data_IF_512507480435
#
_entry.id   IF_512507480435
#
_cell.length_a   1.000
_cell.length_b   1.000
_cell.length_c   1.000
_cell.angle_alpha   90.00
_cell.angle_beta   90.00
_cell.angle_gamma   90.00
#
_symmetry.space_group_name_H-M   'P 1'
#
loop_
_entity.id
_entity.type
_entity.pdbx_description
1 polymer ?
#
# COMPACT_ATOMS: atom_id res chain seq x y z
N UNK A 1 -46.99 56.44 4.53
CA UNK A 1 -47.53 57.50 5.29
C UNK A 1 -47.30 56.96 6.71
N UNK A 2 -46.77 57.77 7.22
CA UNK A 2 -45.83 57.53 9.01
C UNK A 2 -45.46 56.42 8.88
N UNK A 3 -43.70 56.54 9.78
CA UNK A 3 -42.97 56.74 10.53
C UNK A 3 -43.04 55.65 11.92
N UNK A 4 -42.08 55.19 12.66
CA UNK A 4 -41.43 55.35 14.06
C UNK A 4 -40.40 55.18 13.87
N UNK A 5 -38.78 56.02 14.07
CA UNK A 5 -38.71 55.96 15.33
C UNK A 5 -38.14 55.20 16.11
N UNK A 6 -36.87 54.50 16.72
CA UNK A 6 -35.82 55.28 17.03
C UNK A 6 -35.18 54.35 17.98
N UNK A 7 -33.86 54.46 17.93
CA UNK A 7 -32.40 54.15 18.38
C UNK A 7 -32.84 53.56 20.36
N UNK A 8 -31.86 52.79 20.57
CA UNK A 8 -30.45 52.26 20.02
C UNK A 8 -29.81 51.35 20.94
N UNK A 9 -28.52 50.91 20.99
CA UNK A 9 -27.67 50.37 21.89
C UNK A 9 -27.68 49.21 22.81
N UNK A 10 -26.45 48.30 22.49
CA UNK A 10 -25.25 48.48 22.28
C UNK A 10 -24.42 46.92 22.47
N UNK A 11 -23.28 46.24 21.46
CA UNK A 11 -22.47 46.07 21.59
C UNK A 11 -22.26 44.38 22.18
N UNK A 12 -22.61 43.73 21.53
CA UNK A 12 -21.94 41.91 21.35
C UNK A 12 -21.12 41.45 20.50
N UNK A 13 -20.05 41.60 20.41
CA UNK A 13 -18.37 41.41 19.64
C UNK A 13 -19.08 39.56 19.40
N UNK A 14 -19.21 39.40 18.61
CA UNK A 14 -18.68 37.24 18.27
C UNK A 14 -18.27 37.39 16.48
N UNK A 15 -17.30 37.50 16.98
CA UNK A 15 -16.25 37.30 15.57
C UNK A 15 -16.80 35.68 14.83
N UNK A 16 -17.50 35.45 13.83
CA UNK A 16 -18.06 33.96 13.42
C UNK A 16 -16.27 33.54 12.58
N UNK A 17 -16.25 32.24 12.96
CA UNK A 17 -15.21 31.38 12.52
C UNK A 17 -15.92 31.27 11.18
N UNK A 18 -15.18 32.14 9.91
CA UNK A 18 -15.49 31.13 8.49
C UNK A 18 -14.96 29.78 8.28
N UNK A 19 -16.54 29.10 8.20
CA UNK A 19 -16.52 27.40 7.40
C UNK A 19 -15.15 27.66 6.24
N UNK A 20 -14.15 26.85 6.99
CA UNK A 20 -12.91 27.49 5.18
C UNK A 20 -13.84 25.77 4.69
N UNK A 21 -14.17 25.59 3.40
CA UNK A 21 -14.14 24.81 2.76
C UNK A 21 -12.79 23.52 2.69
N UNK A 22 -13.65 22.42 3.75
CA UNK A 22 -12.65 21.35 3.32
C UNK A 22 -12.46 20.78 2.03
N UNK A 23 -11.63 20.91 1.14
CA UNK A 23 -11.64 20.56 -0.35
C UNK A 23 -11.02 19.21 -0.07
N UNK A 24 -11.98 18.21 -0.63
CA UNK A 24 -11.64 16.72 -0.63
C UNK A 24 -10.17 16.60 -1.39
N UNK A 25 -9.42 15.68 -1.28
CA UNK A 25 -8.49 15.13 -2.29
C UNK A 25 -8.75 14.50 -3.27
N UNK A 26 -7.99 14.86 -4.61
CA UNK A 26 -8.22 14.52 -5.41
C UNK A 26 -7.34 13.07 -5.25
N UNK A 27 -8.02 12.19 -5.41
CA UNK A 27 -7.10 11.05 -6.07
C UNK A 27 -7.20 10.75 -7.04
N UNK A 28 -7.41 11.58 -8.04
CA UNK A 28 -7.09 11.57 -9.85
C UNK A 28 -5.67 11.52 -10.18
N UNK A 29 -4.78 12.16 -8.94
CA UNK A 29 -3.45 11.90 -9.47
C UNK A 29 -2.11 11.24 -9.27
N UNK A 30 -2.63 9.91 -8.99
CA UNK A 30 -1.59 9.18 -9.03
C UNK A 30 -1.15 8.11 -10.40
N UNK A 31 -2.62 8.47 -11.74
CA UNK A 31 -2.68 8.13 -12.77
C UNK A 31 -2.31 9.57 -13.70
N UNK A 32 -1.68 10.29 -13.61
CA UNK A 32 -1.41 11.14 -14.63
C UNK A 32 -0.58 12.70 -13.70
N UNK A 33 0.69 12.19 -13.45
CA UNK A 33 2.08 13.31 -14.13
C UNK A 33 3.44 12.86 -14.49
N UNK A 34 3.53 12.19 -15.32
CA UNK A 34 4.95 12.33 -15.93
C UNK A 34 5.36 13.96 -16.22
N UNK A 35 6.07 14.72 -15.71
CA UNK A 35 7.14 15.80 -16.13
C UNK A 35 7.24 16.46 -14.57
N UNK A 36 8.35 15.89 -13.93
CA UNK A 36 9.35 16.67 -13.74
C UNK A 36 10.72 15.88 -13.39
N UNK A 37 11.65 15.73 -14.51
CA UNK A 37 12.67 15.28 -14.52
C UNK A 37 13.67 15.64 -13.24
N UNK A 38 13.55 15.10 -12.05
CA UNK A 38 14.47 15.03 -11.14
C UNK A 38 15.77 14.77 -12.38
N UNK A 39 16.62 16.27 -12.40
CA UNK A 39 17.53 16.42 -12.75
C UNK A 39 18.69 14.76 -12.49
N UNK A 40 19.14 13.96 -13.56
CA UNK A 40 20.18 13.29 -13.25
C UNK A 40 21.05 13.87 -12.09
N UNK A 41 21.69 13.48 -10.57
CA UNK A 41 22.56 14.21 -10.47
C UNK A 41 23.88 13.93 -10.64
N UNK A 42 24.14 12.55 -11.47
CA UNK A 42 24.84 12.03 -11.88
C UNK A 42 25.27 13.04 -13.38
N UNK A 43 24.68 13.85 -13.69
CA UNK A 43 24.92 14.72 -15.01
C UNK A 43 26.47 15.93 -14.06
N UNK A 44 26.34 16.55 -12.80
CA UNK A 44 27.06 17.44 -12.61
C UNK A 44 29.00 16.84 -11.90
N UNK A 45 29.36 17.25 -13.16
CA UNK A 45 30.73 17.73 -12.23
C UNK A 45 31.08 18.08 -11.28
N UNK A 46 31.09 17.79 -9.99
CA UNK A 46 31.23 18.33 -9.06
C UNK A 46 32.20 17.23 -8.20
N UNK A 47 33.29 17.51 -7.87
CA UNK A 47 34.63 16.76 -7.02
C UNK A 47 33.88 16.48 -6.08
N UNK A 48 34.02 15.31 -5.25
CA UNK A 48 33.57 15.17 -3.79
C UNK A 48 34.62 15.65 -2.98
N UNK A 49 33.91 16.63 -1.53
CA UNK A 49 34.32 17.12 -0.64
C UNK A 49 35.56 16.00 0.22
N UNK A 50 36.62 15.89 0.68
CA UNK A 50 37.43 15.39 1.64
C UNK A 50 36.85 15.25 2.48
N UNK A 51 37.13 14.32 3.41
CA UNK A 51 36.32 13.28 4.13
C UNK A 51 37.41 14.20 5.54
N UNK A 52 36.09 14.66 6.59
CA UNK A 52 36.42 15.47 8.00
C UNK A 52 36.42 14.15 8.81
N UNK A 53 36.92 13.64 9.68
CA UNK A 53 37.02 12.82 11.07
C UNK A 53 35.89 13.44 12.06
N UNK A 54 34.98 12.51 11.77
CA UNK A 54 34.20 12.30 13.23
C UNK A 54 33.03 11.58 13.12
N UNK A 55 33.27 9.98 12.79
CA UNK A 55 32.20 8.99 13.27
C UNK A 55 31.50 9.10 11.80
N UNK A 56 31.36 7.83 11.33
CA UNK A 56 30.33 7.58 9.99
C UNK A 56 28.65 7.29 10.74
N UNK A 57 27.92 8.76 10.71
CA UNK A 57 26.77 8.42 10.49
C UNK A 57 26.71 8.51 8.69
N UNK A 58 27.36 7.42 8.32
CA UNK A 58 27.92 7.22 6.93
C UNK A 58 27.11 7.06 6.11
N UNK A 59 26.75 6.67 4.49
CA UNK A 59 25.80 6.41 3.81
C UNK A 59 25.44 4.53 3.99
N UNK A 60 24.03 4.82 3.54
CA UNK A 60 23.73 2.81 4.01
C UNK A 60 23.12 2.59 2.59
N UNK A 61 23.20 1.55 2.06
CA UNK A 61 22.05 0.88 1.05
C UNK A 61 20.48 1.11 1.79
N UNK A 62 19.83 1.23 0.44
CA UNK A 62 18.43 1.50 0.66
C UNK A 62 17.49 1.26 1.46
N UNK A 63 17.99 -0.34 1.42
CA UNK A 63 17.01 -1.71 2.03
C UNK A 63 17.68 -1.72 3.52
N UNK A 64 18.43 -1.39 3.52
CA UNK A 64 18.87 -1.11 5.22
C UNK A 64 18.35 0.23 5.81
N UNK A 65 18.57 1.25 5.34
CA UNK A 65 18.13 2.67 5.63
C UNK A 65 16.47 2.48 5.97
N UNK A 66 15.38 2.03 4.74
CA UNK A 66 14.19 1.32 4.54
C UNK A 66 13.73 0.71 5.39
N UNK A 67 14.76 -0.23 5.91
CA UNK A 67 13.83 -0.96 6.82
C UNK A 67 14.11 -0.55 8.58
N UNK A 68 15.28 0.07 8.81
CA UNK A 68 15.46 0.63 9.99
C UNK A 68 13.96 1.76 9.92
N UNK A 69 13.90 3.02 9.36
CA UNK A 69 13.30 3.54 8.92
C UNK A 69 11.36 3.35 9.03
N UNK A 70 11.21 2.31 8.48
CA UNK A 70 9.96 2.04 9.31
C UNK A 70 9.43 0.71 9.90
N UNK A 71 10.79 -0.45 10.05
CA UNK A 71 10.36 -1.64 11.00
C UNK A 71 11.51 -1.13 12.37
N UNK A 72 12.50 -0.51 12.28
CA UNK A 72 13.30 -0.31 13.41
C UNK A 72 12.50 -0.49 14.90
N UNK A 73 13.46 0.05 15.99
CA UNK A 73 12.84 0.30 17.15
C UNK A 73 12.43 1.45 16.86
N UNK A 74 12.79 2.44 17.02
CA UNK A 74 12.18 3.75 16.46
C UNK A 74 11.17 3.91 14.83
N UNK A 75 10.75 2.85 14.41
CA UNK A 75 10.20 3.16 12.96
C UNK A 75 9.38 3.30 12.64
N UNK A 76 8.84 4.16 11.79
CA UNK A 76 7.25 4.54 11.44
C UNK A 76 6.54 4.12 12.00
N UNK A 77 6.28 3.06 11.14
CA UNK A 77 4.43 1.79 11.71
C UNK A 77 4.63 1.87 13.45
N UNK A 78 5.79 2.09 14.50
CA UNK A 78 5.86 1.61 15.32
C UNK A 78 5.17 3.10 15.85
N UNK A 79 5.57 4.08 15.87
CA UNK A 79 5.38 5.30 16.23
C UNK A 79 4.09 6.08 15.84
N UNK A 80 4.06 5.93 14.43
CA UNK A 80 2.91 6.70 14.00
C UNK A 80 1.72 6.25 14.27
N UNK A 81 0.68 6.15 15.12
CA UNK A 81 -0.31 5.60 15.18
C UNK A 81 -1.58 5.99 13.65
N UNK A 82 -1.08 5.26 13.16
CA UNK A 82 -1.78 5.36 11.69
C UNK A 82 -3.24 6.20 11.37
N UNK A 83 -3.72 6.40 12.60
CA UNK A 83 -4.97 7.45 12.50
C UNK A 83 -5.07 9.05 12.10
N UNK A 84 -3.82 9.67 11.63
CA UNK A 84 -3.51 10.48 10.83
C UNK A 84 -3.05 10.08 9.68
N UNK A 85 -2.31 9.27 9.50
CA UNK A 85 -1.23 8.99 8.24
C UNK A 85 -2.34 8.09 6.99
N UNK A 86 -2.72 7.42 7.77
CA UNK A 86 -3.97 6.74 6.97
C UNK A 86 -5.27 6.91 7.12
N UNK A 87 -5.41 8.08 7.98
CA UNK A 87 -6.86 8.65 7.98
C UNK A 87 -8.06 8.76 6.49
N UNK A 88 -7.39 8.24 5.50
CA UNK A 88 -8.41 8.13 4.21
C UNK A 88 -8.07 6.59 3.42
N UNK A 89 -7.84 5.24 4.53
CA UNK A 89 -8.04 4.25 3.95
C UNK A 89 -8.53 3.28 4.87
N UNK A 90 -8.75 3.47 6.15
CA UNK A 90 -9.01 2.12 6.95
C UNK A 90 -10.33 2.95 8.10
N UNK A 91 -10.31 4.61 8.72
CA UNK A 91 -11.49 5.06 8.98
C UNK A 91 -12.14 5.87 7.99
N UNK A 92 -11.45 5.96 7.09
CA UNK A 92 -12.26 6.35 5.68
C UNK A 92 -12.73 5.96 4.89
N UNK A 93 -12.86 4.33 5.03
CA UNK A 93 -13.37 3.17 4.27
C UNK A 93 -14.69 2.91 3.91
N UNK A 94 -15.69 3.50 5.02
CA UNK A 94 -17.16 3.27 5.10
C UNK A 94 -18.08 2.49 4.35
N UNK A 95 -18.02 2.20 3.00
CA UNK A 95 -18.74 1.18 2.36
C UNK A 95 -17.80 0.68 0.77
N UNK A 96 -16.26 1.10 0.95
CA UNK A 96 -15.72 0.58 0.40
C UNK A 96 -14.78 -0.21 1.04
N UNK A 97 -14.65 -0.19 2.42
CA UNK A 97 -14.14 -1.31 2.97
C UNK A 97 -14.93 -2.98 3.24
N UNK A 98 -16.34 -2.22 3.33
CA UNK A 98 -17.31 -3.37 3.55
C UNK A 98 -17.24 -3.86 2.20
N UNK A 99 -17.45 -3.27 1.47
CA UNK A 99 -17.04 -4.14 -0.32
C UNK A 99 -15.63 -4.91 -0.40
N UNK A 100 -14.39 -4.58 0.07
CA UNK A 100 -13.40 -5.51 0.07
C UNK A 100 -13.62 -6.31 0.48
N UNK A 101 -14.01 -6.58 2.30
CA UNK A 101 -14.51 -7.67 2.69
C UNK A 101 -15.00 -8.41 2.49
N UNK A 102 -16.65 -8.00 1.50
CA UNK A 102 -17.21 -8.73 0.94
C UNK A 102 -16.56 -9.49 -0.01
N UNK A 103 -15.84 -8.84 -0.98
CA UNK A 103 -15.18 -9.76 -2.29
C UNK A 103 -14.27 -10.81 -1.61
N UNK A 104 -13.32 -10.62 -0.15
CA UNK A 104 -12.77 -11.32 0.01
C UNK A 104 -13.50 -12.85 0.80
N UNK A 105 -14.43 -12.75 1.27
CA UNK A 105 -15.47 -13.35 1.69
C UNK A 105 -15.94 -14.53 0.49
N UNK A 106 -16.20 -13.32 -0.37
CA UNK A 106 -16.96 -14.97 -1.89
C UNK A 106 -15.97 -15.01 -2.29
N UNK A 107 -14.75 -15.05 -2.53
CA UNK A 107 -13.38 -15.23 -2.92
C UNK A 107 -13.12 -16.48 -1.96
N UNK A 108 -12.78 -16.48 -0.82
CA UNK A 108 -12.96 -17.85 0.02
C UNK A 108 -14.10 -19.00 -0.28
N UNK A 109 -15.32 -18.53 -0.16
CA UNK A 109 -16.15 -19.22 -0.44
C UNK A 109 -16.11 -19.98 -1.81
N UNK A 110 -15.88 -19.12 -3.00
CA UNK A 110 -15.63 -19.82 -4.30
C UNK A 110 -14.37 -21.10 -4.43
N UNK A 111 -13.70 -20.93 -3.48
CA UNK A 111 -12.20 -21.53 -2.91
C UNK A 111 -12.58 -22.45 -1.90
N UNK A 112 -13.88 -22.57 -0.92
CA UNK A 112 -13.73 -23.55 0.06
C UNK A 112 -13.10 -23.65 1.34
N UNK A 113 -12.51 -21.91 1.10
CA UNK A 113 -11.78 -21.84 2.50
C UNK A 113 -12.72 -21.49 3.58
N UNK A 114 -12.25 -21.15 5.01
CA UNK A 114 -12.77 -21.03 6.19
C UNK A 114 -11.94 -20.34 6.95
N UNK A 115 -10.48 -20.14 6.90
CA UNK A 115 -10.12 -19.23 7.06
C UNK A 115 -9.57 -18.25 6.53
N UNK A 116 -8.98 -16.55 6.95
CA UNK A 116 -8.51 -15.80 6.29
C UNK A 116 -7.09 -15.20 7.47
N UNK A 117 -6.16 -15.09 6.33
CA UNK A 117 -5.14 -14.57 7.40
C UNK A 117 -4.85 -13.23 6.61
N UNK A 118 -4.80 -11.79 7.08
CA UNK A 118 -4.05 -10.59 6.75
C UNK A 118 -3.30 -10.03 7.07
N UNK A 119 -2.00 -9.94 6.16
CA UNK A 119 -1.01 -9.66 6.80
C UNK A 119 -0.69 -7.83 6.30
N UNK A 120 -0.14 -7.26 7.48
CA UNK A 120 0.01 -6.01 7.62
C UNK A 120 -1.27 -5.46 8.18
N UNK A 121 -1.81 -5.94 8.53
CA UNK A 121 -3.36 -5.75 9.11
C UNK A 121 -3.46 -4.62 9.40
N UNK A 122 -2.69 -3.87 10.28
CA UNK A 122 -2.81 -2.35 10.72
C UNK A 122 -3.73 -2.33 11.87
N UNK A 123 -4.35 -1.67 11.72
CA UNK A 123 -5.24 -1.51 13.10
C UNK A 123 -6.37 -2.47 12.60
N UNK A 124 -6.68 -3.28 12.45
CA UNK A 124 -7.52 -4.63 12.25
C UNK A 124 -8.89 -3.80 11.35
N UNK A 125 -9.41 -2.71 10.50
CA UNK A 125 -10.12 -2.56 9.80
C UNK A 125 -10.70 -3.07 9.12
N UNK A 126 -9.89 -4.00 8.01
CA UNK A 126 -10.43 -5.05 7.51
C UNK A 126 -11.07 -6.66 7.77
N UNK A 127 -10.59 -6.84 9.32
CA UNK A 127 -11.09 -8.13 10.25
C UNK A 127 -11.97 -7.55 10.56
N UNK A 128 -11.80 -6.30 11.52
CA UNK A 128 -13.26 -5.80 11.93
C UNK A 128 -14.51 -6.07 10.71
N UNK A 129 -14.38 -5.65 9.88
CA UNK A 129 -15.44 -5.55 8.52
C UNK A 129 -15.87 -7.36 8.18
N UNK A 130 -14.73 -7.95 7.92
CA UNK A 130 -14.71 -9.62 7.64
C UNK A 130 -15.71 -10.32 8.80
N UNK A 131 -15.51 -9.92 10.57
CA UNK A 131 -15.63 -10.52 11.66
C UNK A 131 -17.49 -9.75 11.57
N UNK A 132 -17.95 -8.96 11.18
CA UNK A 132 -19.40 -8.21 11.04
C UNK A 132 -19.98 -8.75 10.07
N UNK A 133 -19.15 -9.38 9.01
CA UNK A 133 -20.16 -10.09 7.79
C UNK A 133 -20.06 -11.85 7.82
N UNK A 134 -19.39 -12.59 8.29
CA UNK A 134 -19.01 -13.98 9.09
C UNK A 134 -18.28 -13.95 10.18
N UNK A 135 -19.05 -14.17 11.23
CA UNK A 135 -18.94 -14.81 12.19
C UNK A 135 -18.30 -16.06 12.36
N UNK A 136 -18.59 -16.88 11.26
CA UNK A 136 -17.77 -18.31 11.30
C UNK A 136 -16.57 -18.76 10.83
N UNK A 137 -16.35 -17.55 10.44
CA UNK A 137 -14.79 -17.30 9.56
C UNK A 137 -13.80 -17.56 10.26
N UNK A 138 -12.67 -18.04 11.01
CA UNK A 138 -12.12 -17.85 11.47
C UNK A 138 -10.83 -16.78 10.97
N UNK A 139 -10.76 -15.91 11.41
CA UNK A 139 -9.79 -14.66 11.69
C UNK A 139 -8.62 -14.59 12.19
N UNK A 140 -7.10 -14.37 11.55
CA UNK A 140 -5.99 -13.88 12.01
C UNK A 140 -5.49 -12.33 11.58
N UNK A 141 -5.27 -11.97 12.28
CA UNK A 141 -4.45 -10.46 12.11
C UNK A 141 -2.88 -10.71 12.03
N UNK A 142 -1.75 -10.36 10.80
CA UNK A 142 -0.55 -10.03 11.63
C UNK A 142 -0.20 -8.55 10.98
N UNK A 143 0.53 -8.17 12.15
CA UNK A 143 1.09 -6.70 12.18
C UNK A 143 2.57 -6.49 12.71
N UNK A 144 3.17 -5.57 12.98
CA UNK A 144 4.47 -5.14 13.43
C UNK A 144 3.95 -4.63 14.81
N UNK A 145 2.33 -3.66 14.99
CA UNK A 145 2.01 -3.42 15.77
C UNK A 145 1.25 -4.91 16.79
N UNK A 146 1.29 -3.99 18.48
CA UNK A 146 0.22 -5.03 19.16
C UNK A 146 -1.24 -5.10 18.64
N UNK A 147 -1.96 -5.70 19.01
CA UNK A 147 -3.56 -6.39 18.80
C UNK A 147 -4.04 -5.05 18.75
N UNK A 148 -5.38 -4.12 18.56
CA UNK A 148 -5.76 -3.10 18.36
C UNK A 148 -6.84 -3.16 19.35
N UNK A 149 -7.40 -2.78 20.64
CA UNK A 149 -8.23 -2.37 21.25
C UNK A 149 -9.51 -3.24 21.16
N UNK A 150 -10.11 -2.45 19.58
CA UNK A 150 -11.41 -2.23 19.35
C UNK A 150 -11.34 -3.96 18.05
N UNK A 151 -10.63 -4.18 17.89
CA UNK A 151 -10.87 -5.56 17.54
C UNK A 151 -11.59 -6.51 18.27
N UNK A 152 -12.40 -7.51 17.24
CA UNK A 152 -13.70 -8.69 18.03
C UNK A 152 -12.67 -9.45 18.63
N UNK A 153 -12.77 -10.15 19.66
CA UNK A 153 -11.91 -11.40 20.40
C UNK A 153 -11.56 -12.32 19.94
N UNK A 154 -12.66 -12.63 18.78
CA UNK A 154 -12.76 -14.37 18.49
C UNK A 154 -11.88 -13.94 17.15
N UNK A 155 -11.38 -12.89 16.85
CA UNK A 155 -10.27 -12.62 15.95
C UNK A 155 -8.50 -12.71 16.47
N UNK A 156 -7.86 -13.70 15.86
CA UNK A 156 -6.62 -13.96 16.80
C UNK A 156 -5.39 -12.61 15.84
N UNK A 157 -4.16 -12.79 16.66
CA UNK A 157 -3.33 -11.90 16.20
C UNK A 157 -1.96 -12.26 16.48
N UNK A 158 -1.09 -12.07 15.55
CA UNK A 158 0.35 -12.82 15.75
C UNK A 158 0.98 -11.27 15.33
N UNK A 159 2.12 -11.07 16.34
CA UNK A 159 3.05 -10.08 15.77
C UNK A 159 4.13 -10.16 14.85
N UNK A 160 4.52 -9.31 13.89
CA UNK A 160 5.68 -9.44 12.58
C UNK A 160 6.60 -8.80 12.96
N UNK A 161 8.05 -9.39 12.69
CA UNK A 161 9.17 -8.54 12.56
C UNK A 161 9.03 -7.71 12.03
N UNK A 162 8.29 -7.30 11.18
CA UNK A 162 8.40 -5.71 9.97
C UNK A 162 9.50 -6.03 8.82
N UNK A 163 8.99 -5.45 7.80
CA UNK A 163 9.29 -5.60 6.27
C UNK A 163 9.37 -6.93 5.55
N UNK A 164 9.78 -7.59 4.73
CA UNK A 164 9.94 -9.21 4.47
C UNK A 164 9.65 -10.36 5.32
N UNK A 165 10.15 -10.39 6.04
CA UNK A 165 10.00 -11.71 7.15
C UNK A 165 8.49 -11.82 7.78
N UNK A 166 8.07 -13.11 7.41
CA UNK A 166 7.52 -13.53 7.97
C UNK A 166 7.07 -14.24 9.91
N UNK A 167 6.35 -14.35 10.17
CA UNK A 167 6.51 -15.12 12.08
C UNK A 167 6.47 -16.30 11.64
N UNK A 168 7.58 -16.91 12.87
CA UNK A 168 7.76 -18.32 12.58
C UNK A 168 5.78 -19.14 12.43
N UNK A 169 5.49 -18.18 13.94
CA UNK A 169 4.26 -18.91 14.03
C UNK A 169 3.08 -19.26 12.61
N UNK A 170 3.30 -18.80 11.59
CA UNK A 170 2.71 -18.78 10.36
C UNK A 170 2.93 -19.47 9.43
N UNK A 171 2.82 -20.72 9.30
CA UNK A 171 3.20 -21.75 8.71
C UNK A 171 2.23 -23.47 8.53
N UNK A 172 2.39 -23.80 7.70
CA UNK A 172 1.46 -24.88 7.32
C UNK A 172 0.23 -24.94 7.53
N UNK A 173 -0.37 -23.09 7.04
CA UNK A 173 -1.69 -22.97 7.01
C UNK A 173 -2.89 -23.77 5.84
N UNK A 174 -3.63 -24.08 6.63
CA UNK A 174 -4.59 -24.97 4.95
C UNK A 174 -6.21 -24.75 5.28
N UNK A 175 -6.82 -24.53 4.16
CA UNK A 175 -7.91 -23.72 3.97
C UNK A 175 -7.89 -22.82 4.37
N UNK A 176 -6.98 -21.83 3.73
CA UNK A 176 -6.52 -20.34 4.33
C UNK A 176 -6.96 -19.37 3.12
N UNK A 177 -7.81 -18.30 2.95
CA UNK A 177 -7.25 -17.37 2.49
C UNK A 177 -6.12 -16.22 2.93
N UNK A 178 -4.95 -16.40 2.64
CA UNK A 178 -3.61 -15.32 2.84
C UNK A 178 -4.00 -14.54 2.04
N UNK A 179 -3.88 -13.29 2.73
CA UNK A 179 -4.47 -11.51 1.85
C UNK A 179 -3.08 -10.88 2.81
N UNK A 180 -2.57 -10.14 1.35
CA UNK A 180 -1.25 -9.28 2.03
C UNK A 180 -1.98 -7.44 1.11
N UNK A 181 -2.45 -6.71 1.53
CA UNK A 181 -2.75 -5.59 1.13
C UNK A 181 -1.98 -4.44 1.40
N UNK A 182 -1.29 -3.85 -0.05
CA UNK A 182 -0.37 -3.27 0.59
C UNK A 182 0.60 -3.27 1.23
N UNK A 183 1.66 -4.56 1.25
CA UNK A 183 2.60 -4.95 1.85
C UNK A 183 3.87 -5.02 1.19
N UNK A 184 3.41 -5.35 -0.05
CA UNK A 184 5.13 -5.60 -1.05
C UNK A 184 5.53 -4.15 -1.22
N UNK A 185 4.86 -3.44 -1.62
CA UNK A 185 5.29 -1.62 -1.67
C UNK A 185 6.12 -1.13 -0.41
N UNK A 186 5.75 -1.41 0.17
CA UNK A 186 6.59 -1.50 1.52
C UNK A 186 7.47 -2.41 2.50
N UNK A 187 8.21 -3.24 1.84
CA UNK A 187 8.32 -4.37 1.97
C UNK A 187 10.39 -3.48 1.44
N UNK A 188 11.40 -3.41 1.96
CA UNK A 188 12.61 -2.55 1.47
C UNK A 188 13.32 -3.38 0.38
N UNK A 189 13.95 -2.48 -0.42
CA UNK A 189 14.43 -3.07 -1.67
C UNK A 189 15.49 -2.19 -1.95
N UNK A 190 16.85 -2.87 -2.42
CA UNK A 190 17.92 -2.62 -2.75
C UNK A 190 17.44 -0.99 -4.21
N UNK A 191 18.39 -0.17 -4.10
CA UNK A 191 18.19 1.12 -5.28
C UNK A 191 19.02 0.87 -5.92
N UNK A 192 19.17 0.57 -7.24
CA UNK A 192 20.18 1.02 -8.36
C UNK A 192 20.19 1.48 -9.78
N UNK A 193 21.23 2.67 -9.88
CA UNK A 193 21.02 3.59 -10.90
C UNK A 193 21.92 3.04 -12.46
N UNK A 194 21.79 2.94 -12.75
CA UNK A 194 22.72 3.19 -14.31
C UNK A 194 23.42 3.71 -14.62
N UNK A 195 24.81 3.81 -14.79
CA UNK A 195 26.14 4.87 -14.74
C UNK A 195 26.06 5.41 -16.38
N UNK A 196 26.85 6.52 -16.60
CA UNK A 196 27.30 6.47 -18.11
C UNK A 196 28.08 4.89 -18.80
N UNK A 197 28.11 4.25 -18.33
CA UNK A 197 28.72 3.24 -19.19
C UNK A 197 28.11 2.05 -19.50
N UNK A 198 26.59 2.28 -18.80
CA UNK A 198 25.95 0.94 -18.89
C UNK A 198 25.63 0.53 -17.74
N UNK A 199 26.54 0.68 -16.72
CA UNK A 199 26.87 -0.35 -15.13
C UNK A 199 25.81 -0.01 -14.34
N UNK A 200 25.09 -1.41 -14.00
CA UNK A 200 24.08 -0.92 -12.54
C UNK A 200 25.15 -0.85 -11.33
N UNK A 201 25.00 0.42 -11.13
CA UNK A 201 25.22 0.94 -9.34
C UNK A 201 24.19 1.06 -8.19
N UNK A 202 24.26 0.40 -7.13
CA UNK A 202 23.53 0.76 -6.03
C UNK A 202 23.86 2.21 -5.76
N UNK A 203 22.82 2.67 -5.08
CA UNK A 203 22.21 3.85 -4.70
C UNK A 203 22.27 4.30 -3.29
N UNK A 204 22.87 4.54 -2.43
CA UNK A 204 23.46 4.71 -1.06
C UNK A 204 22.73 5.86 -0.68
N UNK A 205 22.36 5.89 0.71
CA UNK A 205 21.51 6.58 1.14
C UNK A 205 22.21 7.41 2.37
N UNK A 206 22.19 8.85 2.45
CA UNK A 206 22.38 9.78 3.97
C UNK A 206 21.05 9.90 4.99
N UNK A 207 21.06 10.05 6.09
CA UNK A 207 19.85 9.81 7.28
C UNK A 207 18.78 11.03 6.17
N UNK A 208 19.46 11.89 5.61
CA UNK A 208 18.78 13.24 5.44
C UNK A 208 17.96 12.93 4.10
N UNK A 209 18.42 12.16 3.29
CA UNK A 209 17.53 11.38 1.81
C UNK A 209 18.40 12.15 0.77
N UNK A 210 19.81 12.31 1.27
CA UNK A 210 20.85 12.36 0.11
C UNK A 210 20.90 11.52 -0.48
N UNK A 211 21.32 11.39 -1.82
CA UNK A 211 22.06 10.34 -2.32
C UNK A 211 23.23 10.24 -3.08
N UNK A 212 23.98 9.01 -3.34
CA UNK A 212 25.08 8.59 -4.09
C UNK A 212 25.48 7.16 -4.47
N UNK A 213 26.05 7.35 -5.62
CA UNK A 213 26.49 5.78 -5.75
C UNK A 213 27.32 5.38 -5.52
N UNK A 214 26.78 3.49 -5.47
CA UNK A 214 27.47 2.72 -4.43
C UNK A 214 28.30 1.92 -5.29
N UNK A 215 28.85 0.85 -4.68
CA UNK A 215 29.46 0.14 -5.56
C UNK A 215 28.90 -0.84 -6.55
N UNK A 216 29.33 -1.46 -7.68
CA UNK A 216 28.78 -2.38 -8.99
C UNK A 216 27.57 -3.02 -8.05
N UNK A 217 26.42 -3.21 -9.11
CA UNK A 217 25.69 -3.98 -8.66
C UNK A 217 26.36 -5.54 -9.10
N UNK A 218 25.96 -6.70 -8.69
CA UNK A 218 26.67 -8.21 -9.25
C UNK A 218 25.60 -9.01 -8.20
N UNK A 219 25.90 -10.58 -8.80
CA UNK A 219 25.35 -11.68 -8.70
C UNK A 219 23.58 -11.30 -9.08
N UNK A 220 22.94 -11.94 -7.80
CA UNK A 220 21.84 -12.63 -8.21
C UNK A 220 21.09 -11.15 -8.04
N UNK A 221 20.73 -9.63 -7.74
CA UNK A 221 20.57 -8.66 -7.90
C UNK A 221 20.92 -8.29 -9.19
N UNK A 222 21.65 -8.24 -9.75
CA UNK A 222 22.68 -8.00 -11.39
C UNK A 222 21.41 -8.85 -12.20
N UNK A 223 21.62 -9.91 -12.09
CA UNK A 223 20.67 -10.90 -12.87
C UNK A 223 19.22 -11.10 -12.62
N UNK A 224 18.21 -10.28 -11.85
CA UNK A 224 17.31 -9.75 -11.73
C UNK A 224 17.04 -8.26 -12.69
N UNK A 225 18.09 -7.71 -12.26
CA UNK A 225 17.74 -6.43 -13.26
C UNK A 225 18.42 -6.58 -14.52
N UNK A 226 18.78 -7.54 -14.79
CA UNK A 226 19.24 -8.09 -16.55
C UNK A 226 17.58 -8.74 -17.01
N UNK A 227 17.10 -9.37 -16.05
CA UNK A 227 16.35 -10.60 -16.46
C UNK A 227 14.39 -9.06 -16.83
N UNK A 228 14.45 -8.50 -15.98
CA UNK A 228 13.52 -7.87 -15.59
C UNK A 228 13.40 -6.61 -16.29
N UNK A 229 14.28 -5.91 -16.65
CA UNK A 229 14.48 -3.94 -16.83
C UNK A 229 15.14 -3.71 -18.48
N UNK A 230 13.81 -3.63 -18.70
CA UNK A 230 14.20 -3.07 -20.09
C UNK A 230 15.68 -1.93 -20.54
N UNK A 231 16.40 -2.01 -21.40
CA UNK A 231 17.40 -1.17 -21.66
C UNK A 231 17.43 0.62 -21.50
N UNK A 232 16.18 0.88 -21.54
CA UNK A 232 16.00 2.13 -21.25
C UNK A 232 15.70 2.15 -19.77
N UNK A 233 15.52 1.77 -18.88
CA UNK A 233 15.20 2.08 -17.32
C UNK A 233 16.55 2.08 -16.95
N UNK A 234 16.77 3.48 -16.44
CA UNK A 234 18.54 4.02 -15.83
C UNK A 234 18.48 3.61 -14.21
N UNK A 235 16.31 3.56 -13.49
CA UNK A 235 16.55 3.50 -11.99
C UNK A 235 15.74 2.67 -11.72
N UNK A 236 16.21 1.42 -10.68
CA UNK A 236 14.99 0.94 -10.16
C UNK A 236 15.55 0.45 -9.03
N UNK A 237 14.25 -0.31 -8.47
CA UNK A 237 14.14 -0.83 -7.24
C UNK A 237 14.22 -2.23 -7.11
N UNK A 238 15.44 -2.85 -6.89
CA UNK A 238 15.52 -4.21 -7.27
C UNK A 238 14.42 -5.11 -6.35
N UNK A 239 13.47 -5.80 -7.03
CA UNK A 239 12.57 -6.47 -6.91
C UNK A 239 12.76 -8.13 -6.55
N UNK A 240 13.80 -8.42 -5.86
CA UNK A 240 14.33 -9.74 -5.46
C UNK A 240 13.72 -9.81 -4.03
N UNK A 241 13.90 -8.95 -2.87
CA UNK A 241 13.45 -9.14 -1.96
C UNK A 241 11.99 -9.76 -1.89
N UNK A 242 11.12 -8.61 -2.49
CA UNK A 242 9.51 -8.49 -2.73
C UNK A 242 9.00 -10.22 -3.53
N UNK A 243 10.06 -10.66 -4.18
CA UNK A 243 9.34 -12.09 -5.16
C UNK A 243 10.04 -12.51 -4.00
N UNK A 244 10.65 -12.58 -3.15
CA UNK A 244 11.08 -14.09 -1.51
C UNK A 244 10.07 -13.51 -0.97
N UNK A 245 9.96 -12.85 -0.71
CA UNK A 245 8.69 -12.66 0.25
C UNK A 245 7.34 -12.75 -0.14
N UNK A 246 6.81 -12.42 -1.22
CA UNK A 246 6.33 -13.58 -1.57
C UNK A 246 6.38 -14.93 -2.05
N UNK A 247 7.09 -15.53 -2.06
CA UNK A 247 7.32 -16.98 -2.40
C UNK A 247 7.48 -17.66 -0.74
N UNK A 248 7.91 -16.93 -0.08
CA UNK A 248 8.25 -17.08 1.91
C UNK A 248 6.41 -17.33 2.07
N UNK A 249 5.62 -16.51 1.31
CA UNK A 249 4.20 -16.05 1.83
C UNK A 249 3.87 -17.70 1.55
N UNK A 250 3.67 -17.45 0.04
CA UNK A 250 3.29 -18.56 -1.17
C UNK A 250 3.38 -20.19 0.05
N UNK A 251 4.87 -20.64 0.72
CA UNK A 251 4.96 -21.28 1.25
C UNK A 251 4.81 -21.33 2.58
N UNK A 252 3.98 -20.50 2.86
CA UNK A 252 3.23 -20.78 4.56
C UNK A 252 1.77 -21.07 4.51
N UNK A 253 1.63 -21.11 3.45
CA UNK A 253 0.02 -21.35 2.86
C UNK A 253 0.48 -23.41 2.17
N UNK A 254 0.26 -24.45 2.85
CA UNK A 254 0.25 -25.60 2.32
C UNK A 254 -1.45 -26.15 1.77
N UNK A 255 -2.67 -25.46 1.94
CA UNK A 255 -3.61 -25.60 1.17
C UNK A 255 -4.66 -24.18 1.45
N UNK A 256 -4.91 -23.79 0.01
CA UNK A 256 -5.49 -22.42 0.13
C UNK A 256 -5.27 -21.49 -1.02
N UNK A 257 -5.79 -20.40 -0.90
CA UNK A 257 -5.31 -19.36 -1.76
C UNK A 257 -4.29 -18.13 -1.10
N UNK A 258 -3.50 -17.56 -1.59
CA UNK A 258 -2.73 -16.19 -1.11
C UNK A 258 -3.01 -15.55 -2.41
N UNK A 259 -3.63 -14.39 -1.81
CA UNK A 259 -4.04 -12.82 -2.49
C UNK A 259 -2.86 -12.03 -2.20
N UNK A 260 -1.99 -10.92 -2.52
CA UNK A 260 -1.24 -9.78 -2.69
C UNK A 260 -1.67 -8.85 -3.68
N UNK A 261 -2.40 -8.00 -2.92
CA UNK A 261 -3.12 -6.91 -4.04
C UNK A 261 -2.23 -5.51 -3.10
N UNK A 262 -1.36 -5.11 -4.61
CA UNK A 262 -0.68 -3.69 -4.21
C UNK A 262 -0.54 -3.10 -5.78
N UNK A 263 -0.36 -1.95 -5.50
CA UNK A 263 0.34 -0.99 -6.75
C UNK A 263 1.32 -1.25 -7.45
N UNK A 264 1.49 -1.44 -8.58
CA UNK A 264 3.07 -1.55 -9.21
C UNK A 264 2.44 -1.53 -10.84
N UNK A 265 3.82 -2.26 -11.38
CA UNK A 265 3.85 -2.56 -12.92
C UNK A 265 4.10 -3.43 -13.69
N UNK A 266 3.75 -3.89 -14.43
CA UNK A 266 4.26 -5.12 -15.47
C UNK A 266 5.12 -4.59 -16.47
N UNK A 267 5.76 -5.48 -17.16
CA UNK A 267 7.01 -5.64 -18.39
C UNK A 267 6.72 -4.20 -19.06
N UNK A 268 5.68 -4.05 -19.45
CA UNK A 268 5.60 -3.25 -20.78
C UNK A 268 5.19 -1.71 -19.89
N UNK A 269 4.98 -1.51 -18.83
CA UNK A 269 4.88 -0.29 -17.93
C UNK A 269 5.76 -0.09 -17.64
N UNK A 270 7.07 -0.56 -17.12
CA UNK A 270 8.38 -0.02 -16.11
C UNK A 270 8.62 1.22 -16.21
N UNK A 271 8.43 2.02 -14.96
CA UNK A 271 9.12 2.93 -15.03
C UNK A 271 10.79 3.27 -15.28
N UNK A 272 10.87 4.08 -15.98
CA UNK A 272 12.12 4.62 -15.92
C UNK A 272 13.36 4.72 -15.11
N UNK A 273 12.56 5.54 -14.39
CA UNK A 273 13.39 6.70 -13.40
C UNK A 273 12.88 5.95 -11.78
N UNK A 274 12.43 4.70 -11.65
CA UNK A 274 11.99 3.71 -10.46
C UNK A 274 10.89 4.42 -9.84
N UNK A 275 10.57 4.26 -8.63
CA UNK A 275 9.10 4.75 -8.04
C UNK A 275 9.45 5.45 -6.53
N UNK A 276 10.31 4.89 -5.96
CA UNK A 276 10.35 4.83 -4.56
C UNK A 276 10.23 6.53 -4.00
N UNK A 277 8.78 6.96 -3.48
CA UNK A 277 8.44 7.84 -2.57
C UNK A 277 8.21 8.24 -0.94
N UNK A 278 8.37 9.05 -0.50
CA UNK A 278 7.78 9.22 0.67
C UNK A 278 6.28 9.42 0.99
N UNK A 279 5.94 9.56 2.14
CA UNK A 279 4.45 10.05 2.16
C UNK A 279 4.57 10.71 3.58
N UNK A 280 4.15 11.82 3.85
CA UNK A 280 4.13 12.91 4.93
C UNK A 280 2.68 13.62 5.49
N UNK A 281 1.90 13.29 6.16
CA UNK A 281 0.75 13.72 6.27
C UNK A 281 -0.31 13.42 5.10
N UNK A 282 -0.29 12.28 4.72
CA UNK A 282 -1.37 12.28 3.40
C UNK A 282 -0.83 12.34 1.96
N UNK A 283 0.11 13.45 2.01
CA UNK A 283 1.07 13.75 0.76
C UNK A 283 2.34 13.40 0.02
N UNK A 284 2.20 13.26 -0.84
CA UNK A 284 3.35 12.56 -1.23
C UNK A 284 4.73 13.84 -0.82
N UNK A 285 6.21 12.86 -0.42
CA UNK A 285 7.18 13.69 -0.06
C UNK A 285 8.49 12.82 -0.67
N UNK A 286 9.47 14.05 -1.03
CA UNK A 286 10.81 13.15 -1.09
C UNK A 286 11.02 12.16 -0.18
N UNK A 287 11.63 11.00 -0.27
CA UNK A 287 11.72 9.65 -0.01
C UNK A 287 12.88 9.87 1.44
N UNK A 288 12.76 10.54 2.64
CA UNK A 288 13.85 10.20 3.94
C UNK A 288 13.56 9.41 4.76
N UNK A 289 15.09 8.31 4.93
CA UNK A 289 14.86 7.31 5.94
C UNK A 289 15.41 7.80 7.41
N UNK A 290 14.17 8.73 7.43
CA UNK A 290 14.76 8.82 9.29
C UNK A 290 13.69 8.58 9.83
N UNK A 291 12.73 7.54 9.48
CA UNK A 291 10.93 7.52 9.77
C UNK A 291 10.25 8.54 10.05
N UNK A 292 10.47 9.37 9.56
CA UNK A 292 9.47 10.36 9.54
C UNK A 292 8.63 10.70 8.35
N UNK A 293 8.77 10.07 7.15
CA UNK A 293 7.89 9.58 6.22
C UNK A 293 7.67 7.78 6.04
N UNK A 294 6.57 7.94 5.85
CA UNK A 294 5.94 6.44 5.33
C UNK A 294 7.08 5.89 3.94
N UNK A 295 7.53 5.16 3.45
CA UNK A 295 8.60 4.82 2.08
C UNK A 295 7.82 3.70 1.58
N UNK A 296 7.55 3.92 0.55
CA UNK A 296 6.75 2.80 -0.26
C UNK A 296 7.33 3.21 -2.00
N UNK A 297 7.56 2.05 -2.88
CA UNK A 297 7.73 1.98 -4.00
C UNK A 297 6.93 0.83 -4.68
N UNK A 298 6.58 1.17 -6.23
CA UNK A 298 5.27 -0.11 -7.04
C UNK A 298 6.55 -1.56 -7.00
N UNK A 299 5.18 -1.86 -6.80
CA UNK A 299 5.62 -3.45 -6.94
C UNK A 299 6.28 -4.13 -8.87
N UNK A 300 7.14 -4.80 -9.09
CA UNK A 300 7.14 -5.65 -10.10
C UNK A 300 6.05 -6.75 -10.30
N UNK A 301 4.99 -6.72 -9.98
CA UNK A 301 4.09 -7.57 -10.38
C UNK A 301 4.54 -9.05 -11.31
N UNK A 302 4.97 -8.71 -12.15
CA UNK A 302 5.37 -9.74 -13.14
C UNK A 302 6.75 -10.35 -12.94
N UNK A 303 7.23 -10.06 -11.52
CA UNK A 303 8.21 -10.70 -11.28
C UNK A 303 8.01 -11.89 -10.12
N UNK A 304 7.07 -11.67 -9.33
CA UNK A 304 6.68 -12.16 -8.15
C UNK A 304 6.17 -14.00 -8.45
N UNK A 305 5.81 -14.49 -10.03
CA UNK A 305 6.04 -16.06 -10.32
C UNK A 305 4.29 -16.02 -9.42
N UNK A 306 3.88 -15.50 -9.31
CA UNK A 306 2.31 -15.47 -9.24
C UNK A 306 1.68 -16.74 -10.56
N UNK A 307 0.85 -17.20 -9.90
CA UNK A 307 -0.33 -18.16 -10.79
C UNK A 307 -0.68 -17.08 -12.08
N UNK A 308 -1.20 -16.05 -11.74
CA UNK A 308 -2.70 -14.68 -12.29
C UNK A 308 -2.08 -13.74 -11.65
N UNK A 309 -2.09 -12.79 -12.17
CA UNK A 309 -1.85 -11.49 -12.35
C UNK A 309 -3.45 -10.38 -12.96
N UNK A 310 -4.06 -10.01 -12.16
CA UNK A 310 -5.09 -9.05 -12.58
C UNK A 310 -4.96 -8.01 -12.18
N UNK A 311 -5.92 -6.89 -12.55
CA UNK A 311 -6.34 -5.66 -12.21
C UNK A 311 -7.55 -5.85 -11.15
N UNK A 312 -7.75 -4.90 -10.19
CA UNK A 312 -8.54 -4.93 -9.15
C UNK A 312 -9.81 -4.75 -9.50
N UNK A 313 -9.58 -3.75 -10.48
CA UNK A 313 -10.88 -3.65 -11.15
C UNK A 313 -11.42 -4.90 -11.73
N UNK A 314 -10.59 -5.83 -12.66
CA UNK A 314 -11.39 -7.21 -13.17
C UNK A 314 -11.50 -7.91 -12.04
N UNK A 315 -10.88 -8.21 -11.11
CA UNK A 315 -10.94 -9.10 -9.82
C UNK A 315 -12.65 -8.75 -9.27
N UNK A 316 -12.98 -7.38 -8.87
CA UNK A 316 -14.06 -6.83 -7.92
C UNK A 316 -15.24 -7.17 -8.95
N UNK A 317 -14.95 -6.87 -9.93
CA UNK A 317 -16.48 -7.05 -11.17
C UNK A 317 -16.98 -8.53 -11.61
N UNK A 318 -15.98 -9.69 -11.80
CA UNK A 318 -16.10 -10.99 -11.19
C UNK A 318 -16.59 -11.64 -10.20
N UNK A 319 -15.99 -10.54 -8.80
CA UNK A 319 -16.68 -11.16 -7.63
C UNK A 319 -18.18 -10.25 -7.48
N UNK A 320 -18.45 -9.23 -7.23
CA UNK A 320 -19.01 -8.17 -7.14
C UNK A 320 -20.30 -7.62 -8.27
N UNK A 321 -19.82 -8.39 -9.62
CA UNK A 321 -20.20 -7.47 -10.78
C UNK A 321 -20.01 -6.24 -10.77
N UNK A 322 -20.63 -5.63 -11.90
CA UNK A 322 -20.32 -3.96 -11.74
C UNK A 322 -21.52 -3.38 -11.44
N UNK A 323 -21.21 -2.21 -10.60
CA UNK A 323 -21.29 -0.96 -10.31
C UNK A 323 -23.20 -0.17 -11.29
N UNK A 324 -24.12 -0.89 -10.12
CA UNK A 324 -25.18 -0.04 -11.27
C UNK A 324 -25.71 0.73 -10.37
N UNK A 325 -26.38 2.05 -11.04
CA UNK A 325 -27.19 3.20 -10.06
C UNK A 325 -28.62 2.67 -9.84
N UNK A 326 -28.94 2.58 -8.99
CA UNK A 326 -30.25 2.48 -8.52
C UNK A 326 -30.90 3.34 -9.33
N UNK A 327 -32.57 2.97 -9.16
CA UNK A 327 -33.43 3.28 -9.94
C UNK A 327 -33.59 4.81 -9.31
N UNK A 328 -33.98 5.88 -9.84
CA UNK A 328 -34.61 7.29 -9.68
C UNK A 328 -35.60 7.18 -8.68
N UNK A 329 -36.75 6.15 -9.21
CA UNK A 329 -37.98 5.77 -8.57
C UNK A 329 -38.33 5.41 -6.94
N UNK A 330 -37.16 4.46 -6.77
CA UNK A 330 -36.48 4.55 -5.30
C UNK A 330 -36.78 5.44 -4.11
N UNK A 331 -35.91 6.59 -4.57
CA UNK A 331 -35.83 7.76 -3.86
C UNK A 331 -37.22 8.50 -3.55
N UNK A 332 -38.15 8.22 -3.85
CA UNK A 332 -39.42 8.34 -3.73
C UNK A 332 -40.49 7.05 -2.86
N UNK A 333 -40.15 5.83 -3.21
CA UNK A 333 -40.85 4.93 -2.64
C UNK A 333 -40.26 4.15 -1.68
N UNK A 334 -39.10 4.11 -1.84
CA UNK A 334 -37.45 3.41 -0.47
C UNK A 334 -36.24 4.31 -0.48
N UNK A 335 -36.81 6.05 0.14
CA UNK A 335 -35.54 6.85 0.12
C UNK A 335 -34.06 6.50 0.66
N UNK A 336 -34.47 5.28 1.33
CA UNK A 336 -33.14 4.93 2.82
C UNK A 336 -32.37 3.45 2.05
N UNK A 337 -33.25 2.59 1.05
CA UNK A 337 -33.04 2.00 0.11
C UNK A 337 -32.10 2.46 -1.35
N UNK A 338 -32.96 3.25 -1.63
CA UNK A 338 -32.13 4.14 -2.65
C UNK A 338 -30.62 4.72 -2.00
N UNK A 339 -30.54 5.34 -1.00
CA UNK A 339 -29.54 6.12 -0.75
C UNK A 339 -28.25 4.60 -0.26
N UNK A 340 -28.52 3.54 0.27
CA UNK A 340 -27.57 2.47 0.60
C UNK A 340 -27.29 1.87 -0.73
N UNK A 341 -28.21 1.60 -1.88
CA UNK A 341 -27.78 0.69 -3.11
C UNK A 341 -26.92 2.28 -3.58
N UNK A 342 -27.67 3.07 -3.54
CA UNK A 342 -26.25 4.76 -4.22
C UNK A 342 -24.78 4.34 -3.57
N UNK A 343 -24.73 4.37 -2.07
CA UNK A 343 -23.50 4.24 -1.37
C UNK A 343 -22.92 2.85 -1.81
N UNK A 344 -23.62 1.88 -2.13
CA UNK A 344 -22.91 0.97 -2.45
C UNK A 344 -21.90 0.82 -4.10
N UNK A 345 -22.89 1.43 -4.66
CA UNK A 345 -22.54 1.77 -6.15
C UNK A 345 -21.28 2.21 -6.27
N UNK A 346 -21.51 3.79 -5.60
CA UNK A 346 -20.38 4.66 -5.13
C UNK A 346 -19.07 3.64 -5.26
N UNK A 347 -19.44 3.26 -3.89
CA UNK A 347 -18.04 2.42 -3.79
C UNK A 347 -17.69 1.30 -4.25
N UNK A 348 -18.07 0.57 -5.07
CA UNK A 348 -17.29 -0.11 -6.19
C UNK A 348 -17.17 0.37 -6.99
N UNK A 349 -17.46 1.67 -7.86
CA UNK A 349 -16.76 2.47 -8.72
C UNK A 349 -16.01 3.19 -8.24
N UNK A 350 -15.36 3.33 -7.13
CA UNK A 350 -14.17 4.13 -6.61
C UNK A 350 -13.28 2.80 -6.52
N UNK A 351 -13.51 1.82 -5.98
CA UNK A 351 -12.68 0.45 -6.07
C UNK A 351 -12.17 -0.01 -6.95
N UNK A 352 -13.16 0.11 -8.29
CA UNK A 352 -12.90 0.00 -9.47
C UNK A 352 -12.46 0.98 -10.64
N UNK A 353 -12.11 1.97 -10.22
CA UNK A 353 -11.34 3.12 -11.08
C UNK A 353 -10.41 2.79 -11.23
N UNK A 354 -10.16 3.30 -13.21
CA UNK A 354 -9.31 2.90 -13.43
C UNK A 354 -7.69 3.36 -13.69
N UNK A 355 -8.16 4.90 -12.75
CA UNK A 355 -7.12 5.67 -12.67
C UNK A 355 -6.94 5.87 -10.85
N UNK A 356 -7.24 5.13 -10.11
CA UNK A 356 -7.37 4.90 -8.47
C UNK A 356 -7.39 3.68 -7.84
N UNK A 357 -8.06 3.27 -7.58
CA UNK A 357 -8.22 1.83 -6.32
C UNK A 357 -8.10 0.48 -7.20
N UNK A 358 -8.89 0.79 -8.88
CA UNK A 358 -8.97 -0.06 -9.07
C UNK A 358 -8.07 -0.47 -10.58
N UNK A 359 -6.88 0.28 -10.37
CA UNK A 359 -5.37 0.07 -11.19
C UNK A 359 -4.49 -0.75 -10.16
N UNK A 360 -4.87 -1.05 -9.07
CA UNK A 360 -4.17 -2.42 -8.24
C UNK A 360 -3.97 -3.53 -8.83
N UNK A 361 -3.26 -3.94 -8.47
CA UNK A 361 -3.00 -5.42 -8.90
C UNK A 361 -3.20 -6.36 -8.31
N UNK A 362 -4.06 -7.74 -8.50
CA UNK A 362 -4.01 -8.42 -7.66
C UNK A 362 -3.42 -9.57 -8.23
N UNK A 363 -2.24 -10.42 -7.63
CA UNK A 363 -1.64 -11.74 -7.95
C UNK A 363 -1.99 -12.74 -7.09
N UNK A 364 -2.48 -13.70 -7.58
CA UNK A 364 -2.89 -14.89 -6.61
C UNK A 364 -2.05 -16.25 -6.86
N UNK A 365 -1.62 -17.13 -5.98
CA UNK A 365 -1.25 -18.18 -6.30
C UNK A 365 -2.10 -19.18 -5.31
N UNK A 366 -2.40 -20.12 -6.02
CA UNK A 366 -3.50 -21.51 -5.61
C UNK A 366 -2.75 -22.41 -5.00
N UNK A 367 -2.89 -22.31 -3.83
CA UNK A 367 -1.69 -24.05 -2.73
C UNK A 367 -2.76 -25.22 -2.77
N UNK A 368 -2.58 -26.17 -3.45
CA UNK A 368 -3.05 -27.11 -3.50
C UNK A 368 -1.69 -28.19 -2.45
N UNK A 369 -2.54 -29.17 -1.72
CA UNK A 369 -1.69 -30.24 -1.44
C UNK A 369 -0.98 -30.78 -2.16
N UNK A 370 0.39 -30.95 -2.71
CA UNK A 370 1.46 -32.07 -3.25
C UNK A 370 0.85 -33.23 -2.96
N UNK A 371 -0.01 -34.10 -3.99
CA UNK A 371 -1.19 -35.31 -3.99
C UNK A 371 0.60 -35.86 -3.60
N UNK A 372 0.18 -36.67 -2.25
CA UNK A 372 0.87 -37.97 -1.77
C UNK A 372 0.74 -38.75 -3.34
N UNK A 373 0.94 -38.68 -3.92
CA UNK A 373 1.26 -39.98 -5.20
C UNK A 373 2.77 -41.05 -4.74
#
# INVERSE_FOLDING_TARGET
MLTLRGIGIARGNRTSPRAGSARTKPLQNCARQQRNPSKNPWNSNKTPPEIGETGPVGWRRWDEAWQEALYGPGGFYRRAAPAEHFATSAQGLGATGALLAESLLLLAERHGLTRIVEIGAGRGELLTALAAMSPDTELVGVDIVDRPEPLPPEVSWIRSPGGAPLPDELTGLTDTLLVAHEWLDVVPCPVAARGPDGTWHAVLVAPDGSEQPGPPVAGPDLDWLRGHLPAEVDRAEIGRPRDAAFADLSARVRTGLVLVVDYGHLAADRPLHGTLTGYRDGTQAPPVPDGSCDLTAHVALDSLGADHVRSQREALHDLLGRAELPSHDLSRTDPTGYLRLLTRANALATLTSPTGLGAFWWATSLRSSPDLG
#
